data_IF_932146039215
#
_entry.id   IF_932146039215
#
_cell.length_a   1.000
_cell.length_b   1.000
_cell.length_c   1.000
_cell.angle_alpha   90.00
_cell.angle_beta   90.00
_cell.angle_gamma   90.00
#
_symmetry.space_group_name_H-M   'P 1'
#
loop_
_entity.id
_entity.type
_entity.pdbx_description
1 polymer ?
#
# COMPACT_ATOMS: atom_id res chain seq x y z
N UNK A 1 -12.88 -18.04 -15.17
CA UNK A 1 -14.20 -18.97 -14.68
C UNK A 1 -14.78 -17.23 -13.80
N UNK A 2 -15.42 -16.61 -14.44
CA UNK A 2 -15.45 -15.03 -13.54
C UNK A 2 -16.11 -15.46 -12.12
N UNK A 3 -15.03 -15.90 -10.98
CA UNK A 3 -15.95 -15.86 -9.61
C UNK A 3 -17.09 -15.25 -9.32
N UNK A 4 -18.05 -15.73 -8.98
CA UNK A 4 -19.35 -14.95 -8.60
C UNK A 4 -18.84 -13.88 -7.52
N UNK A 5 -18.94 -12.63 -7.96
CA UNK A 5 -18.64 -11.42 -7.13
C UNK A 5 -20.09 -11.03 -6.80
N UNK A 6 -20.00 -11.08 -4.93
CA UNK A 6 -21.46 -10.63 -4.73
C UNK A 6 -21.12 -9.19 -3.53
N UNK A 7 -20.11 -8.61 -3.53
CA UNK A 7 -20.41 -7.64 -2.53
C UNK A 7 -19.04 -6.79 -3.28
N UNK A 8 -19.71 -5.51 -2.62
CA UNK A 8 -18.51 -4.48 -3.41
C UNK A 8 -18.77 -3.57 -1.89
N UNK A 9 -17.17 -2.97 -1.71
CA UNK A 9 -17.06 -2.15 -0.57
C UNK A 9 -17.25 -0.65 -1.34
N UNK A 10 -18.46 0.65 -0.88
CA UNK A 10 -18.11 1.68 -1.23
C UNK A 10 -16.79 2.50 -0.57
N UNK A 11 -15.87 3.08 -1.13
CA UNK A 11 -14.46 3.85 -0.57
C UNK A 11 -14.69 4.77 -1.67
N UNK A 12 -14.10 6.10 -0.66
CA UNK A 12 -13.81 7.47 -1.23
C UNK A 12 -12.64 7.24 -0.60
N UNK A 13 -12.29 7.66 -2.41
CA UNK A 13 -10.59 8.07 -2.87
C UNK A 13 -10.51 9.74 -3.47
N UNK A 14 -9.71 10.12 -3.69
CA UNK A 14 -9.03 11.31 -4.65
C UNK A 14 -9.68 10.86 -6.11
N UNK A 15 -10.16 11.72 -7.13
CA UNK A 15 -10.91 11.50 -8.11
C UNK A 15 -9.23 10.93 -9.36
N UNK A 16 -8.41 11.46 -9.47
CA UNK A 16 -7.22 10.86 -10.04
C UNK A 16 -6.76 9.59 -9.48
N UNK A 17 -7.03 8.54 -8.22
CA UNK A 17 -7.00 7.66 -8.06
C UNK A 17 -8.07 6.65 -8.44
N UNK A 18 -9.30 7.34 -8.19
CA UNK A 18 -10.16 6.63 -8.59
C UNK A 18 -10.56 6.52 -10.51
N UNK A 19 -9.88 7.33 -11.20
CA UNK A 19 -9.72 7.28 -12.42
C UNK A 19 -8.93 6.24 -13.17
N UNK A 20 -7.73 5.76 -12.03
CA UNK A 20 -6.43 5.05 -12.54
C UNK A 20 -6.95 4.06 -11.81
N UNK A 21 -7.95 3.68 -11.17
CA UNK A 21 -7.69 2.49 -10.45
C UNK A 21 -9.40 1.66 -10.96
N UNK A 22 -10.64 3.14 -11.29
CA UNK A 22 -11.03 2.29 -11.72
C UNK A 22 -12.13 2.03 -13.21
N UNK A 23 -11.08 2.71 -14.28
CA UNK A 23 -11.52 2.45 -15.51
C UNK A 23 -10.58 1.12 -15.99
N UNK A 24 -9.79 1.12 -15.44
CA UNK A 24 -9.26 -1.05 -16.18
C UNK A 24 -10.06 -1.82 -15.77
N UNK A 25 -10.26 -2.38 -16.67
CA UNK A 25 -10.97 -3.66 -16.96
C UNK A 25 -10.36 -4.69 -16.63
N UNK A 26 -9.98 -4.97 -15.29
CA UNK A 26 -8.72 -5.96 -14.81
C UNK A 26 -9.54 -7.11 -14.22
N UNK A 27 -9.29 -8.30 -14.84
CA UNK A 27 -9.39 -10.08 -14.47
C UNK A 27 -9.06 -9.82 -13.34
N UNK A 28 -8.58 -9.11 -12.70
CA UNK A 28 -8.18 -9.62 -11.22
C UNK A 28 -9.17 -10.37 -9.87
N UNK A 29 -8.63 -10.69 -9.03
CA UNK A 29 -9.73 -11.07 -7.78
C UNK A 29 -10.57 -9.97 -7.11
N UNK A 30 -9.01 -8.96 -7.13
CA UNK A 30 -9.75 -7.77 -6.32
C UNK A 30 -9.29 -6.88 -7.14
N UNK A 31 -10.64 -5.69 -7.47
CA UNK A 31 -10.31 -4.23 -8.03
C UNK A 31 -11.07 -3.53 -7.84
N UNK A 32 -10.66 -2.21 -8.15
CA UNK A 32 -11.79 -1.05 -8.00
C UNK A 32 -12.66 -1.19 -9.59
N UNK A 33 -13.81 -0.68 -9.28
CA UNK A 33 -14.61 -0.09 -9.92
C UNK A 33 -15.34 1.27 -9.58
N UNK A 34 -16.11 1.84 -10.54
CA UNK A 34 -16.61 3.26 -10.75
C UNK A 34 -17.99 3.10 -11.29
N UNK A 35 -18.94 3.59 -10.56
CA UNK A 35 -20.60 3.56 -11.13
C UNK A 35 -20.57 5.30 -11.24
N UNK A 36 -21.26 5.55 -12.67
CA UNK A 36 -21.58 6.94 -12.45
C UNK A 36 -23.49 7.35 -12.94
N UNK A 37 -23.87 8.15 -11.84
CA UNK A 37 -24.66 8.33 -12.16
C UNK A 37 -25.50 9.14 -13.11
N UNK A 38 -26.71 8.55 -13.29
CA UNK A 38 -27.29 10.11 -14.49
C UNK A 38 -27.63 11.44 -13.83
N UNK A 39 -27.22 11.79 -12.74
CA UNK A 39 -27.12 12.84 -12.11
C UNK A 39 -26.29 13.85 -11.59
N UNK A 40 -25.41 13.21 -11.83
CA UNK A 40 -23.72 13.95 -11.89
C UNK A 40 -23.03 13.27 -10.54
N UNK A 41 -23.72 12.50 -9.83
CA UNK A 41 -22.53 11.25 -8.99
C UNK A 41 -21.62 10.07 -9.45
N UNK A 42 -20.68 10.21 -8.86
CA UNK A 42 -19.66 9.15 -9.13
C UNK A 42 -19.47 8.38 -7.99
N UNK A 43 -19.89 7.39 -7.91
CA UNK A 43 -19.27 6.13 -6.56
C UNK A 43 -18.39 5.41 -7.32
N UNK A 44 -17.19 4.56 -6.26
CA UNK A 44 -15.81 4.49 -6.46
C UNK A 44 -16.20 3.01 -5.47
N UNK A 45 -16.05 2.02 -5.91
CA UNK A 45 -15.99 0.50 -4.70
C UNK A 45 -15.25 0.03 -5.43
N UNK A 46 -14.85 -1.10 -4.26
CA UNK A 46 -13.73 -2.01 -4.48
C UNK A 46 -14.21 -3.58 -3.89
N UNK A 47 -14.06 -4.21 -4.95
CA UNK A 47 -14.70 -5.58 -4.86
C UNK A 47 -13.40 -7.00 -4.59
N UNK A 48 -13.61 -7.92 -3.95
CA UNK A 48 -12.79 -8.72 -4.17
C UNK A 48 -13.28 -10.83 -4.30
N UNK A 49 -12.72 -11.28 -4.40
CA UNK A 49 -13.51 -12.74 -4.56
C UNK A 49 -13.34 -13.31 -3.29
N UNK A 50 -12.53 -12.89 -2.33
CA UNK A 50 -12.31 -12.94 -0.77
C UNK A 50 -13.38 -13.00 0.37
N UNK A 51 -13.98 -11.23 -0.19
CA UNK A 51 -14.76 -11.54 0.73
C UNK A 51 -17.10 -11.60 -0.18
N UNK A 52 -16.66 -12.67 -1.28
CA UNK A 52 -18.01 -12.87 -1.56
C UNK A 52 -18.33 -14.36 -1.30
N UNK A 53 -17.91 -14.85 -0.51
CA UNK A 53 -18.78 -16.19 0.30
C UNK A 53 -18.74 -15.51 1.89
N UNK A 54 -17.98 -14.26 2.34
CA UNK A 54 -18.75 -13.85 3.73
C UNK A 54 -20.15 -13.71 3.61
N UNK A 55 -20.33 -13.97 5.20
CA UNK A 55 -21.74 -13.73 5.49
C UNK A 55 -22.35 -12.91 6.69
N UNK A 56 -21.37 -11.94 6.70
CA UNK A 56 -21.09 -11.08 8.21
C UNK A 56 -20.69 -9.45 7.29
N UNK A 57 -21.32 -8.33 7.53
CA UNK A 57 -20.37 -7.33 6.77
C UNK A 57 -19.40 -6.72 7.77
N UNK A 58 -19.23 -7.23 9.04
CA UNK A 58 -17.72 -6.60 9.83
C UNK A 58 -16.71 -7.53 9.41
N UNK A 59 -17.07 -8.88 8.94
CA UNK A 59 -16.22 -9.64 8.52
C UNK A 59 -15.64 -9.33 7.03
N UNK A 60 -16.54 -8.52 5.99
CA UNK A 60 -16.47 -7.98 4.87
C UNK A 60 -15.37 -7.08 5.09
N UNK A 61 -16.11 -6.21 5.63
CA UNK A 61 -14.76 -4.90 5.55
C UNK A 61 -13.66 -4.96 6.59
N UNK A 62 -13.55 -6.05 7.21
CA UNK A 62 -12.21 -6.08 8.01
C UNK A 62 -11.09 -7.35 7.01
N UNK A 63 -11.96 -7.73 6.75
CA UNK A 63 -11.05 -8.39 5.11
C UNK A 63 -10.92 -7.85 3.85
N UNK A 64 -11.80 -6.94 3.37
CA UNK A 64 -11.56 -5.68 2.47
C UNK A 64 -10.78 -4.51 3.10
N UNK A 65 -10.58 -4.55 4.42
CA UNK A 65 -9.65 -3.21 4.80
C UNK A 65 -8.21 -3.87 4.99
N UNK A 66 -7.95 -5.03 5.16
CA UNK A 66 -6.65 -5.58 4.62
C UNK A 66 -5.84 -5.15 3.44
N UNK A 67 -7.21 -5.55 2.67
CA UNK A 67 -6.67 -5.75 0.84
C UNK A 67 -6.31 -4.28 0.56
N UNK A 68 -7.35 -3.42 0.98
CA UNK A 68 -6.95 -2.01 0.91
C UNK A 68 -6.02 -1.44 1.10
N UNK A 69 -5.74 -1.76 2.44
CA UNK A 69 -4.30 -1.52 3.23
C UNK A 69 -2.97 -1.76 2.19
N UNK A 70 -3.04 -2.66 1.69
CA UNK A 70 -1.99 -2.64 0.91
C UNK A 70 -1.81 -1.84 0.09
N UNK A 71 -2.98 -1.59 -1.08
CA UNK A 71 -3.08 -0.44 -1.73
C UNK A 71 -2.65 0.97 -1.42
N UNK A 72 -3.21 1.66 0.20
CA UNK A 72 -2.79 2.54 0.64
C UNK A 72 -1.42 2.41 1.09
N UNK A 73 -0.60 1.31 1.56
CA UNK A 73 0.30 1.14 1.18
C UNK A 73 1.53 1.60 0.37
N UNK A 74 1.12 0.96 -0.91
CA UNK A 74 1.96 1.17 -2.32
C UNK A 74 1.54 2.71 -2.78
N UNK A 75 0.39 3.40 -2.51
CA UNK A 75 -0.10 4.62 -2.78
C UNK A 75 1.25 5.69 -1.29
N UNK A 76 1.52 5.24 -0.39
CA UNK A 76 1.90 5.79 0.39
C UNK A 76 3.70 5.97 0.12
N UNK A 77 4.11 4.33 -0.42
CA UNK A 77 5.33 4.77 -1.23
C UNK A 77 5.34 5.25 -2.40
N UNK A 78 4.46 5.68 -3.21
CA UNK A 78 4.61 6.20 -4.29
C UNK A 78 4.26 7.54 -3.97
N UNK A 79 3.73 7.98 -3.30
CA UNK A 79 3.50 9.66 -3.47
C UNK A 79 4.33 10.28 -2.53
N UNK A 80 5.81 9.90 -2.43
CA UNK A 80 7.05 10.41 -1.30
C UNK A 80 6.02 11.80 -0.92
N UNK A 81 5.44 13.01 -1.47
CA UNK A 81 5.43 14.95 -1.27
C UNK A 81 4.66 14.71 -0.37
N UNK A 82 3.62 13.47 -0.04
CA UNK A 82 2.60 13.79 0.79
C UNK A 82 2.95 13.08 2.14
N UNK A 83 2.66 13.57 3.06
CA UNK A 83 2.38 13.11 4.61
C UNK A 83 1.39 12.09 5.08
N UNK A 84 1.55 11.28 4.55
CA UNK A 84 0.30 9.78 5.54
C UNK A 84 -0.89 10.56 5.50
N UNK A 85 -1.59 11.06 4.22
CA UNK A 85 -3.06 11.14 3.93
C UNK A 85 -3.42 9.52 3.56
N UNK A 86 -4.55 9.29 4.29
CA UNK A 86 -5.64 8.40 3.84
C UNK A 86 -5.73 8.50 2.51
N UNK A 87 -5.25 7.72 1.67
CA UNK A 87 -6.01 7.76 0.26
C UNK A 87 -7.44 6.68 -0.28
N UNK A 88 -7.63 6.13 0.91
CA UNK A 88 -8.99 4.95 0.83
C UNK A 88 -9.72 5.35 2.15
N UNK A 89 -10.99 5.41 2.16
CA UNK A 89 -11.83 5.67 3.45
C UNK A 89 -13.29 4.60 3.22
N UNK A 90 -13.28 3.68 3.57
CA UNK A 90 -14.39 3.07 3.72
C UNK A 90 -15.50 3.58 4.11
N UNK A 91 -16.80 3.22 3.33
CA UNK A 91 -17.92 3.75 3.83
C UNK A 91 -18.60 2.85 4.10
N UNK A 92 -18.90 1.96 3.11
CA UNK A 92 -20.53 1.37 3.27
C UNK A 92 -20.27 -0.28 2.40
N UNK A 93 -20.69 -1.30 2.51
CA UNK A 93 -21.14 -2.43 2.04
C UNK A 93 -21.91 -3.10 1.00
N UNK A 94 -21.87 -2.67 -0.05
CA UNK A 94 -23.01 -3.16 -1.23
C UNK A 94 -23.30 -4.28 -1.51
N UNK A 95 -24.09 -5.15 -1.02
CA UNK A 95 -24.60 -6.21 -1.46
C UNK A 95 -25.01 -6.35 -3.03
N UNK A 96 -24.43 -6.49 -4.30
CA UNK A 96 -24.65 -6.73 -5.80
C UNK A 96 -25.85 -7.69 -5.99
N UNK A 97 -26.57 -8.49 -5.49
CA UNK A 97 -27.12 -9.54 -5.86
C UNK A 97 -28.42 -8.64 -5.60
N UNK A 98 -28.49 -8.20 -4.25
CA UNK A 98 -29.44 -7.32 -3.56
C UNK A 98 -29.88 -5.88 -4.30
N UNK A 99 -29.10 -4.96 -4.45
CA UNK A 99 -28.93 -4.12 -4.94
C UNK A 99 -28.86 -3.14 -3.81
N UNK A 100 -28.48 -3.74 -2.42
CA UNK A 100 -28.41 -2.99 -1.00
C UNK A 100 -27.71 -2.42 -0.56
N UNK A 101 -27.86 -2.03 0.35
CA UNK A 101 -26.37 -1.14 1.52
C UNK A 101 -26.45 -2.05 2.31
N UNK A 102 -25.63 -2.79 3.10
CA UNK A 102 -25.91 -3.71 3.99
C UNK A 102 -26.21 -2.78 5.08
N UNK A 103 -26.48 -2.95 6.69
CA UNK A 103 -26.40 -1.88 7.72
C UNK A 103 -25.00 -1.57 8.05
N UNK A 104 -24.66 -0.29 8.12
CA UNK A 104 -23.92 0.63 8.85
C UNK A 104 -23.04 0.03 9.58
N UNK A 105 -21.46 -0.29 9.45
CA UNK A 105 -21.01 -1.04 10.42
C UNK A 105 -19.91 -0.06 10.66
N UNK A 106 -19.61 0.02 11.98
CA UNK A 106 -18.31 0.84 12.44
C UNK A 106 -16.85 0.12 11.68
N UNK A 107 -16.08 1.28 11.84
CA UNK A 107 -14.61 1.13 10.86
C UNK A 107 -14.19 -0.17 12.15
N UNK A 108 -13.57 -1.37 11.26
CA UNK A 108 -12.61 -2.12 12.30
C UNK A 108 -11.06 -1.53 12.34
N UNK A 109 -10.59 -1.43 13.73
CA UNK A 109 -9.17 -1.18 13.87
C UNK A 109 -8.44 -2.48 13.16
N UNK A 110 -7.10 -2.80 12.09
CA UNK A 110 -7.04 -3.18 12.05
C UNK A 110 -5.50 -3.70 12.64
N UNK A 111 -4.98 -4.30 12.88
CA UNK A 111 -4.15 -4.43 14.29
C UNK A 111 -2.45 -5.43 13.19
N UNK A 112 -3.36 -6.70 12.83
CA UNK A 112 -2.61 -7.59 11.65
C UNK A 112 -2.82 -7.70 10.31
N UNK A 113 -2.20 -8.35 9.58
CA UNK A 113 -2.98 -8.79 8.54
C UNK A 113 -2.79 -10.74 8.88
N UNK A 114 -4.03 -11.14 8.44
CA UNK A 114 -4.09 -12.53 8.75
C UNK A 114 -5.04 -13.18 7.26
N UNK A 115 -5.63 -11.87 6.40
CA UNK A 115 -5.90 -12.50 4.92
C UNK A 115 -4.73 -14.06 4.26
N UNK A 116 -5.43 -14.51 3.76
CA UNK A 116 -4.30 -15.38 2.76
C UNK A 116 -4.39 -14.93 1.43
N UNK A 117 -2.89 -14.45 1.48
CA UNK A 117 -3.04 -13.26 -0.25
C UNK A 117 -3.15 -14.24 -0.91
N UNK A 118 -2.41 -15.51 -0.50
CA UNK A 118 -1.66 -16.38 -2.09
C UNK A 118 -3.18 -16.91 -3.10
N UNK A 119 -4.17 -16.60 -2.63
CA UNK A 119 -5.79 -17.19 -3.17
C UNK A 119 -5.57 -15.76 -3.90
N UNK A 120 -5.27 -14.49 -4.08
CA UNK A 120 -5.83 -13.09 -4.64
C UNK A 120 -4.88 -13.18 -6.32
N UNK A 121 -3.80 -14.47 -5.82
CA UNK A 121 -2.80 -14.10 -7.36
C UNK A 121 -3.65 -14.80 -8.38
N UNK A 122 -3.89 -13.59 -9.59
CA UNK A 122 -4.32 -14.49 -10.82
C UNK A 122 -3.92 -15.33 -11.33
N UNK A 123 -4.60 -16.28 -12.26
CA UNK A 123 -3.98 -17.24 -13.08
C UNK A 123 -3.51 -16.32 -14.13
N UNK A 124 -2.03 -16.94 -14.98
CA UNK A 124 -1.82 -16.67 -16.08
C UNK A 124 -2.34 -16.03 -17.14
N UNK A 125 -3.52 -16.52 -17.10
CA UNK A 125 -4.10 -16.30 -18.35
C UNK A 125 -5.10 -14.98 -18.03
N UNK A 126 -5.17 -14.10 -17.13
CA UNK A 126 -5.82 -13.17 -16.71
C UNK A 126 -4.47 -11.89 -16.23
N UNK A 127 -3.33 -11.79 -16.51
CA UNK A 127 -2.64 -10.67 -15.84
C UNK A 127 -3.17 -9.11 -15.87
N UNK A 128 -3.14 -8.92 -14.71
CA UNK A 128 -3.65 -6.91 -15.04
C UNK A 128 -2.68 -6.50 -15.90
N UNK A 129 -2.94 -5.00 -16.47
CA UNK A 129 -2.07 -4.58 -17.47
C UNK A 129 -2.23 -3.10 -16.74
N UNK A 130 -2.74 -2.46 -15.36
CA UNK A 130 -2.49 -1.16 -14.25
C UNK A 130 -1.41 -1.74 -13.69
N UNK A 131 -0.31 -0.87 -14.07
CA UNK A 131 1.04 -1.31 -13.12
C UNK A 131 0.73 -1.47 -11.36
N UNK A 132 0.14 -0.45 -11.10
CA UNK A 132 -0.69 -0.82 -9.32
C UNK A 132 -0.93 -2.05 -9.21
N UNK A 133 -1.62 -2.98 -10.48
CA UNK A 133 -2.58 -4.10 -9.55
C UNK A 133 -1.29 -5.16 -10.14
N UNK A 134 -0.67 -4.52 -10.93
CA UNK A 134 0.48 -5.80 -11.02
C UNK A 134 1.54 -5.40 -9.54
N UNK A 135 2.45 -4.51 -9.54
CA UNK A 135 2.57 -4.61 -8.09
C UNK A 135 1.77 -5.36 -7.23
N UNK A 136 0.96 -4.93 -6.40
CA UNK A 136 -0.20 -5.49 -5.72
C UNK A 136 -0.18 -7.21 -5.48
N UNK A 137 -0.44 -7.70 -7.05
CA UNK A 137 0.24 -9.03 -7.20
C UNK A 137 1.53 -9.51 -6.72
N UNK A 138 2.05 -9.15 -7.11
CA UNK A 138 3.81 -8.99 -6.63
C UNK A 138 4.13 -9.06 -5.18
N UNK A 139 3.33 -8.21 -4.23
CA UNK A 139 3.59 -7.63 -2.95
C UNK A 139 2.85 -9.25 -2.16
N UNK A 140 1.79 -9.24 -2.89
CA UNK A 140 0.77 -10.57 -2.23
C UNK A 140 1.42 -11.98 -2.48
N UNK A 141 2.35 -12.36 -2.99
CA UNK A 141 2.98 -13.49 -3.32
C UNK A 141 4.22 -13.55 -2.07
N UNK A 142 4.71 -12.55 -1.64
CA UNK A 142 5.45 -12.77 -0.35
C UNK A 142 4.90 -11.78 0.93
N UNK A 143 5.03 -12.91 2.12
CA UNK A 143 4.35 -12.70 3.40
C UNK A 143 5.24 -11.28 4.02
N UNK A 144 6.04 -11.59 3.67
CA UNK A 144 7.41 -10.06 4.01
C UNK A 144 6.76 -8.90 3.48
N UNK A 145 6.68 -8.70 2.11
CA UNK A 145 6.28 -7.85 1.36
C UNK A 145 4.92 -7.23 1.47
N UNK A 146 4.23 -8.32 1.76
CA UNK A 146 2.55 -7.79 2.19
C UNK A 146 2.57 -7.13 3.75
N UNK A 147 3.55 -7.75 4.66
CA UNK A 147 3.47 -7.17 6.13
C UNK A 147 4.09 -5.79 5.89
N UNK A 148 5.35 -5.28 5.06
CA UNK A 148 6.16 -4.39 4.98
C UNK A 148 4.76 -3.39 4.11
N UNK A 149 4.18 -3.94 3.24
CA UNK A 149 2.99 -2.75 2.42
C UNK A 149 2.05 -2.49 3.71
N UNK A 150 1.85 -3.16 4.40
CA UNK A 150 0.88 -2.96 5.44
C UNK A 150 1.04 -2.16 6.62
N UNK A 151 2.99 -2.39 7.22
CA UNK A 151 2.88 -1.07 7.63
C UNK A 151 2.90 0.22 7.18
N UNK A 152 3.39 0.31 5.63
CA UNK A 152 3.26 1.85 5.01
C UNK A 152 1.84 2.24 4.69
N UNK A 153 0.67 1.43 5.10
CA UNK A 153 -0.62 2.25 5.46
C UNK A 153 -0.65 3.02 5.99
N UNK A 154 0.14 2.51 7.19
CA UNK A 154 -0.48 3.73 8.43
C UNK A 154 0.33 4.76 8.50
N UNK A 155 -0.54 5.79 9.41
CA UNK A 155 0.78 7.09 9.35
C UNK A 155 2.16 6.81 9.44
N UNK A 156 2.57 7.44 8.61
CA UNK A 156 4.10 7.48 8.78
C UNK A 156 4.96 8.61 9.42
N UNK A 157 5.44 8.36 10.82
CA UNK A 157 5.89 9.00 11.93
C UNK A 157 7.44 8.22 12.10
N UNK A 158 7.85 8.66 13.02
CA UNK A 158 9.28 8.18 13.46
C UNK A 158 9.14 6.75 13.83
N UNK A 159 7.99 6.40 14.41
CA UNK A 159 7.79 5.21 15.25
C UNK A 159 7.64 4.27 14.40
N UNK A 160 6.82 4.49 13.61
CA UNK A 160 6.03 3.64 11.79
C UNK A 160 7.62 3.49 11.59
N UNK A 161 8.22 4.22 11.04
CA UNK A 161 9.51 4.70 10.46
C UNK A 161 10.47 3.35 11.26
N UNK A 162 10.48 3.45 12.39
CA UNK A 162 11.30 2.86 13.00
C UNK A 162 11.09 1.04 12.93
N UNK A 163 9.49 0.80 12.53
CA UNK A 163 9.02 -0.43 13.27
C UNK A 163 9.28 -1.14 11.83
N UNK A 164 9.21 -0.35 10.50
CA UNK A 164 9.55 -0.34 9.17
C UNK A 164 10.64 -0.88 9.09
N UNK A 165 11.83 -0.53 9.43
CA UNK A 165 13.34 -0.57 9.30
C UNK A 165 13.56 -1.87 10.76
N UNK A 166 13.27 -1.83 11.33
CA UNK A 166 13.03 -3.10 12.44
C UNK A 166 12.66 -4.45 11.40
N UNK A 167 11.90 -4.28 11.06
CA UNK A 167 11.02 -5.64 9.72
C UNK A 167 11.99 -5.75 8.45
N UNK A 168 12.60 -4.52 7.95
CA UNK A 168 13.61 -4.83 7.05
C UNK A 168 14.73 -5.87 7.62
N UNK A 169 15.32 -4.89 8.54
CA UNK A 169 16.67 -5.55 9.45
C UNK A 169 16.43 -6.87 9.28
N UNK A 170 15.21 -7.38 9.53
CA UNK A 170 15.08 -8.93 10.48
C UNK A 170 14.66 -9.57 9.34
N UNK A 171 14.38 -9.38 8.04
CA UNK A 171 14.38 -10.16 6.84
C UNK A 171 16.04 -9.97 6.32
N UNK A 172 16.55 -9.10 6.22
CA UNK A 172 17.93 -9.15 6.39
C UNK A 172 18.62 -9.97 6.66
N UNK A 173 18.18 -10.26 7.71
CA UNK A 173 18.91 -11.55 8.75
C UNK A 173 18.42 -12.99 8.13
N UNK A 174 17.28 -12.79 8.21
CA UNK A 174 16.75 -14.35 7.69
C UNK A 174 17.13 -14.50 6.27
N UNK A 175 17.36 -13.68 5.40
CA UNK A 175 18.40 -14.21 4.69
C UNK A 175 19.68 -14.36 4.26
N UNK A 176 20.57 -13.87 5.25
CA UNK A 176 21.81 -13.87 5.56
C UNK A 176 22.58 -12.61 5.06
N UNK A 177 22.02 -11.58 4.65
CA UNK A 177 22.52 -10.16 4.06
C UNK A 177 23.05 -9.49 5.15
N UNK A 178 24.33 -9.22 5.21
CA UNK A 178 24.98 -8.49 6.40
C UNK A 178 25.20 -7.06 5.46
N UNK A 179 25.10 -7.02 4.14
CA UNK A 179 25.64 -5.84 3.58
C UNK A 179 25.07 -4.70 2.78
N UNK A 180 23.84 -5.52 2.80
CA UNK A 180 22.86 -4.44 1.85
C UNK A 180 22.76 -3.02 2.85
N UNK A 181 22.80 -2.79 4.01
CA UNK A 181 22.45 -1.69 4.91
C UNK A 181 23.24 -0.73 4.59
N UNK A 182 25.11 -1.39 4.22
CA UNK A 182 26.05 -0.69 4.45
C UNK A 182 25.85 0.67 4.00
N UNK A 183 25.17 0.96 2.72
CA UNK A 183 25.48 2.31 2.20
C UNK A 183 24.71 3.11 3.20
N UNK A 184 23.71 2.80 3.70
CA UNK A 184 22.76 4.09 4.22
C UNK A 184 23.42 3.78 5.81
N UNK A 185 24.17 3.17 6.39
CA UNK A 185 24.74 2.96 7.70
C UNK A 185 24.64 4.40 8.66
N UNK A 186 25.24 5.20 7.84
CA UNK A 186 25.52 6.51 8.67
C UNK A 186 24.40 7.69 8.77
N UNK A 187 23.29 7.72 7.93
CA UNK A 187 22.06 7.88 7.98
C UNK A 187 21.37 7.25 9.07
N UNK A 188 20.92 6.03 9.15
CA UNK A 188 20.54 5.20 9.54
C UNK A 188 21.17 5.53 11.07
N UNK A 189 22.50 5.22 11.70
CA UNK A 189 22.75 5.83 12.37
C UNK A 189 22.11 7.15 13.20
N UNK A 190 21.92 8.43 12.31
CA UNK A 190 21.45 9.52 12.45
C UNK A 190 19.95 9.32 12.53
N UNK A 191 19.12 8.90 11.88
CA UNK A 191 17.69 8.13 11.83
C UNK A 191 17.43 8.02 13.34
N UNK A 192 18.42 6.34 13.75
CA UNK A 192 17.91 5.82 15.13
C UNK A 192 17.93 6.49 16.29
N UNK A 193 19.16 7.07 16.30
CA UNK A 193 19.65 7.83 17.31
C UNK A 193 18.37 8.81 17.74
N UNK A 194 18.25 9.69 16.51
CA UNK A 194 16.74 10.85 16.76
C UNK A 194 15.89 10.30 16.88
N UNK A 195 15.15 9.16 16.57
CA UNK A 195 13.50 8.24 16.61
C UNK A 195 13.86 8.05 17.71
N UNK A 196 14.57 7.42 18.83
CA UNK A 196 14.96 6.97 20.17
C UNK A 196 14.96 7.76 21.25
N UNK A 197 15.35 9.49 20.69
CA UNK A 197 15.19 10.28 21.31
C UNK A 197 14.33 11.16 22.26
N UNK A 198 13.80 10.82 23.30
CA UNK A 198 12.59 11.49 23.98
C UNK A 198 13.18 12.99 23.77
N UNK A 199 14.45 13.56 24.01
CA UNK A 199 14.40 15.14 24.31
C UNK A 199 14.78 16.11 22.98
N UNK A 200 14.24 14.93 21.81
CA UNK A 200 14.23 15.91 20.71
C UNK A 200 12.87 15.24 19.80
N UNK A 201 12.40 14.64 20.34
CA UNK A 201 10.93 14.07 20.05
C UNK A 201 9.77 14.05 21.05
N UNK A 202 9.93 14.21 22.36
CA UNK A 202 9.01 13.94 23.14
C UNK A 202 8.37 12.75 23.15
N UNK A 203 6.81 13.12 22.85
CA UNK A 203 5.73 11.87 22.75
C UNK A 203 6.03 10.89 21.49
N UNK A 204 6.68 11.39 20.17
CA UNK A 204 7.11 10.87 18.80
C UNK A 204 7.79 10.18 19.09
N UNK A 205 8.95 10.06 19.90
CA UNK A 205 10.00 9.38 19.98
C UNK A 205 9.52 8.01 20.30
N UNK A 206 10.35 6.64 19.95
CA UNK A 206 9.93 5.17 20.27
C UNK A 206 10.28 5.04 21.49
N UNK A 207 11.06 5.44 22.29
CA UNK A 207 11.10 5.10 23.59
C UNK A 207 10.69 6.87 24.77
N UNK A 208 10.47 6.48 25.64
CA UNK A 208 9.89 7.62 27.19
C UNK A 208 11.95 8.20 27.02
N UNK A 209 11.75 8.73 28.48
CA UNK A 209 13.11 9.29 28.74
C UNK A 209 14.42 8.13 29.48
N UNK A 210 15.48 8.33 28.66
CA UNK A 210 16.58 7.32 28.77
C UNK A 210 17.77 7.91 29.08
N UNK A 211 17.64 9.53 29.43
CA UNK A 211 19.01 9.68 29.29
C UNK A 211 19.98 9.79 28.43
N UNK A 212 19.50 9.19 27.65
CA UNK A 212 20.71 9.97 26.43
C UNK A 212 20.33 10.86 25.84
N UNK A 213 21.70 11.27 25.47
CA UNK A 213 22.55 12.58 24.72
C UNK A 213 21.71 12.80 23.46
N UNK A 214 20.88 13.82 23.22
CA UNK A 214 20.32 14.06 21.88
C UNK A 214 21.59 13.93 21.10
N UNK A 215 21.38 13.64 19.67
CA UNK A 215 22.38 13.96 18.35
C UNK A 215 22.48 14.89 18.05
N UNK A 216 24.20 15.14 17.54
CA UNK A 216 24.47 16.37 17.57
C UNK A 216 23.66 16.87 16.42
N UNK A 217 23.45 16.36 15.30
CA UNK A 217 22.45 16.65 14.21
C UNK A 217 21.29 15.93 13.91
N UNK A 218 19.92 16.05 14.60
CA UNK A 218 18.69 15.15 14.34
C UNK A 218 18.39 15.04 13.18
N UNK A 219 17.87 14.08 12.38
CA UNK A 219 17.11 14.19 11.58
C UNK A 219 15.90 14.44 11.63
N UNK A 220 15.42 15.15 10.37
CA UNK A 220 13.80 15.73 10.21
C UNK A 220 12.86 14.36 10.06
N UNK A 221 11.65 14.28 9.86
CA UNK A 221 10.42 13.18 9.60
C UNK A 221 11.09 13.24 8.04
N UNK A 222 10.98 13.84 7.34
CA UNK A 222 11.11 14.27 5.80
C UNK A 222 11.96 13.22 5.30
N UNK A 223 12.94 14.28 6.00
CA UNK A 223 13.93 12.90 5.42
C UNK A 223 14.68 11.68 6.33
N UNK A 224 13.85 11.58 7.26
CA UNK A 224 14.03 10.09 7.88
C UNK A 224 12.92 9.48 6.90
N UNK A 225 11.42 9.73 6.23
CA UNK A 225 10.66 9.01 5.20
C UNK A 225 11.38 8.81 4.28
N UNK A 226 12.37 9.99 3.88
CA UNK A 226 13.09 9.46 1.71
C UNK A 226 14.39 8.59 2.16
N UNK A 227 14.75 8.79 3.29
CA UNK A 227 16.01 7.51 3.77
C UNK A 227 15.18 5.79 3.66
N UNK A 228 13.92 5.73 4.39
CA UNK A 228 13.55 4.95 4.66
C UNK A 228 12.98 3.91 3.31
N UNK A 229 12.26 5.22 2.81
CA UNK A 229 11.71 4.31 1.11
C UNK A 229 12.99 4.69 0.02
N UNK A 230 13.87 5.24 0.43
CA UNK A 230 14.82 4.61 -0.71
C UNK A 230 15.18 3.20 -0.38
N UNK A 231 15.57 3.08 0.83
CA UNK A 231 15.92 1.33 1.35
C UNK A 231 15.02 0.82 0.66
N UNK A 232 13.70 0.81 1.23
CA UNK A 232 12.63 -0.20 0.77
C UNK A 232 12.60 0.10 -1.28
N UNK A 233 12.55 0.84 -1.53
CA UNK A 233 12.97 1.06 -3.41
C UNK A 233 14.02 0.06 -3.78
N UNK A 234 15.08 0.33 -2.80
CA UNK A 234 16.46 -0.70 -3.69
C UNK A 234 16.04 -2.08 -3.41
N UNK A 235 15.42 -2.29 -1.51
CA UNK A 235 15.02 -3.34 -1.50
C UNK A 235 14.45 -4.43 -2.16
N UNK A 236 12.99 -3.60 -2.65
CA UNK A 236 12.23 -4.21 -4.27
C UNK A 236 12.64 -4.73 -5.30
N UNK A 237 13.77 -3.35 -5.74
CA UNK A 237 14.50 -3.82 -7.11
C UNK A 237 15.54 -5.06 -7.02
N UNK A 238 16.36 -4.66 -5.30
CA UNK A 238 17.47 -5.88 -5.21
C UNK A 238 17.26 -6.93 -5.02
N UNK A 239 16.35 -7.81 -4.12
CA UNK A 239 15.86 -8.70 -3.44
C UNK A 239 14.44 -9.21 -4.05
N UNK A 240 13.56 -8.66 -4.92
CA UNK A 240 12.39 -9.23 -5.43
C UNK A 240 12.29 -8.91 -6.80
N UNK A 241 13.18 -8.41 -7.84
CA UNK A 241 13.67 -7.61 -9.20
C UNK A 241 12.32 -7.27 -9.34
N UNK A 242 11.30 -6.18 -8.10
CA UNK A 242 10.06 -5.31 -8.92
C UNK A 242 10.42 -3.73 -8.43
N UNK A 243 10.20 -3.22 -9.87
CA UNK A 243 10.77 -2.10 -9.85
C UNK A 243 9.64 -1.35 -9.78
N UNK A 244 9.22 -0.18 -9.18
CA UNK A 244 7.95 1.08 -9.09
C UNK A 244 7.79 1.87 -10.01
N UNK A 245 6.86 1.74 -10.22
CA UNK A 245 5.95 2.58 -11.23
C UNK A 245 6.06 3.95 -11.39
N UNK A 246 6.46 4.55 -12.66
CA UNK A 246 6.59 6.01 -12.00
C UNK A 246 5.22 6.94 -12.10
N UNK A 247 4.58 7.00 -10.51
CA UNK A 247 3.14 7.55 -10.21
C UNK A 247 3.28 8.86 -10.78
N UNK A 248 3.94 10.06 -10.93
CA UNK A 248 3.72 10.91 -11.60
C UNK A 248 3.40 10.71 -13.02
N UNK A 249 4.26 9.98 -13.84
CA UNK A 249 4.38 9.68 -15.36
C UNK A 249 2.70 8.95 -15.21
N UNK A 250 2.15 8.10 -14.60
CA UNK A 250 1.28 7.64 -14.42
C UNK A 250 0.00 8.61 -14.63
N UNK A 251 -0.43 9.44 -13.53
CA UNK A 251 -0.77 10.48 -13.67
C UNK A 251 -1.65 11.23 -14.43
N UNK A 252 -0.51 11.62 -15.05
CA UNK A 252 -0.54 12.46 -16.22
C UNK A 252 -0.87 12.01 -17.54
N UNK A 253 -0.58 10.23 -17.82
CA UNK A 253 -1.16 9.50 -18.76
C UNK A 253 -2.53 9.32 -18.92
N UNK A 254 -3.05 9.93 -20.03
CA UNK A 254 -4.30 9.42 -20.62
C UNK A 254 -4.46 8.06 -21.13
N UNK A 255 -4.44 7.29 -20.68
CA UNK A 255 -4.16 5.61 -21.03
C UNK A 255 -5.49 5.09 -21.93
N UNK A 256 -5.88 5.80 -22.73
CA UNK A 256 -7.13 6.04 -23.42
C UNK A 256 -6.19 5.97 -25.07
N UNK A 257 -5.16 6.52 -24.90
CA UNK A 257 -4.16 6.71 -26.01
C UNK A 257 -2.83 5.92 -26.37
N UNK A 258 -2.16 5.17 -24.94
CA UNK A 258 -1.23 4.77 -24.98
C UNK A 258 -0.67 3.34 -25.79
N UNK A 259 -0.58 3.07 -26.90
CA UNK A 259 -0.15 1.80 -27.50
C UNK A 259 0.88 0.66 -26.58
N UNK A 260 0.68 -0.30 -25.81
CA UNK A 260 1.27 -1.03 -24.80
C UNK A 260 3.02 -1.48 -25.27
N UNK A 261 3.13 -1.23 -26.99
CA UNK A 261 4.43 -1.43 -27.09
C UNK A 261 5.35 -0.32 -26.52
N UNK A 262 4.84 1.28 -26.19
CA UNK A 262 5.42 2.27 -26.18
C UNK A 262 5.87 2.26 -24.47
N UNK A 263 4.61 1.62 -23.66
CA UNK A 263 4.83 1.47 -22.26
C UNK A 263 6.33 0.45 -21.88
N UNK A 264 6.39 -0.42 -22.29
CA UNK A 264 7.40 -1.39 -22.34
C UNK A 264 8.89 -0.83 -23.16
N UNK A 265 8.90 0.01 -23.96
CA UNK A 265 10.07 1.02 -24.38
C UNK A 265 10.39 1.75 -23.14
N UNK A 266 9.39 2.55 -22.08
CA UNK A 266 9.71 3.44 -21.20
C UNK A 266 10.10 2.67 -19.60
N UNK A 267 9.58 1.51 -19.85
CA UNK A 267 10.08 0.76 -18.69
C UNK A 267 11.54 -0.19 -18.82
N UNK A 268 12.03 -0.07 -20.31
CA UNK A 268 13.07 -0.41 -20.78
C UNK A 268 14.60 0.96 -20.52
N UNK A 269 13.92 2.22 -20.51
CA UNK A 269 15.02 2.67 -20.17
C UNK A 269 15.36 3.70 -19.41
N UNK A 270 14.43 2.99 -17.97
CA UNK A 270 14.83 3.08 -16.53
C UNK A 270 15.22 2.38 -15.81
#
# INVERSE_FOLDING_TARGET
>A
MVKNIRYSIEVDSKFHIENFLGNNNNTNDSFFWTEDHDHGGRQFFFTSSLISDMNSATEIIYTASQIIAIFQGIYTLLDRNRNGSNYFTIRNVYDIDSKRYLEKVQSTEIYKIDVDFSVIVASDENKPTNPIYILFEEICKDPFLTNLFFLLSNKVDYKMLYIIYDDIRFYLRTINDKTFLNPYKALLNDFTHTANNYEVLGFYARHGRTGHQPPSAPINLENSKNLIFDIIGNLLISKFNITLPDYWGMIYMDFSSVDLVQLKDILKKV
#
